data_IF_158907232283
#
_entry.id   IF_158907232283
#
_cell.length_a   1.000
_cell.length_b   1.000
_cell.length_c   1.000
_cell.angle_alpha   90.00
_cell.angle_beta   90.00
_cell.angle_gamma   90.00
#
_symmetry.space_group_name_H-M   'P 1'
#
loop_
_entity.id
_entity.type
_entity.pdbx_description
1 polymer ?
#
# COMPACT_ATOMS: atom_id res chain seq x y z
N UNK A 1 -11.00 -20.46 12.94
CA UNK A 1 -10.74 -19.19 13.30
C UNK A 1 -11.44 -18.12 13.09
N UNK A 2 -11.23 -17.43 13.99
CA UNK A 2 -12.47 -15.86 14.12
C UNK A 2 -10.90 -14.31 13.76
N UNK A 3 -11.72 -13.91 12.61
CA UNK A 3 -11.41 -12.97 11.69
C UNK A 3 -12.07 -11.45 12.33
N UNK A 4 -11.23 -10.76 12.80
CA UNK A 4 -11.53 -9.23 12.99
C UNK A 4 -11.29 -8.15 11.97
N UNK A 5 -12.51 -7.61 11.40
CA UNK A 5 -11.99 -6.48 10.50
C UNK A 5 -12.50 -5.18 11.27
N UNK A 6 -11.68 -4.11 11.67
CA UNK A 6 -12.09 -3.12 12.11
C UNK A 6 -12.03 -2.10 11.01
N UNK A 7 -13.33 -1.36 10.68
CA UNK A 7 -13.48 -0.56 9.51
C UNK A 7 -13.73 -1.42 7.97
N UNK A 8 -14.32 -2.33 8.33
CA UNK A 8 -15.14 -3.23 7.28
C UNK A 8 -15.98 -2.42 5.87
N UNK A 9 -16.33 -1.53 6.39
CA UNK A 9 -17.31 -0.85 5.12
C UNK A 9 -16.76 0.59 4.41
N UNK A 10 -14.95 0.51 4.76
CA UNK A 10 -13.85 1.08 3.82
C UNK A 10 -13.97 0.55 2.72
N UNK A 11 -13.17 1.52 1.75
CA UNK A 11 -12.73 0.76 0.40
C UNK A 11 -11.36 -0.57 1.20
N UNK A 12 -10.43 -0.51 2.09
CA UNK A 12 -9.68 -1.24 2.58
C UNK A 12 -10.62 -2.49 3.07
N UNK A 13 -11.63 -2.34 3.93
CA UNK A 13 -12.19 -3.74 4.48
C UNK A 13 -13.00 -4.23 3.37
N UNK A 14 -13.38 -3.70 2.31
CA UNK A 14 -14.00 -4.66 1.24
C UNK A 14 -13.01 -4.75 0.59
N UNK A 15 -11.44 -4.76 0.37
CA UNK A 15 -10.77 -5.72 -0.52
C UNK A 15 -10.20 -6.98 0.56
N UNK A 16 -10.29 -6.87 2.00
CA UNK A 16 -9.66 -7.29 3.23
C UNK A 16 -10.89 -8.30 2.81
N UNK A 17 -12.40 -8.28 2.91
CA UNK A 17 -13.42 -9.36 2.45
C UNK A 17 -13.11 -9.83 2.03
N UNK A 18 -12.76 -9.81 0.51
CA UNK A 18 -12.68 -10.46 -1.38
C UNK A 18 -11.33 -11.26 -0.73
N UNK A 19 -10.09 -11.31 0.32
CA UNK A 19 -8.83 -11.60 0.14
C UNK A 19 -8.94 -12.55 1.41
N UNK A 20 -9.76 -12.60 2.46
CA UNK A 20 -10.07 -13.50 3.93
C UNK A 20 -10.49 -14.47 3.16
N UNK A 21 -12.27 -14.29 1.64
CA UNK A 21 -13.00 -15.52 1.94
C UNK A 21 -11.84 -16.25 0.99
N UNK A 22 -10.94 -15.80 -0.08
CA UNK A 22 -10.17 -16.54 -0.50
C UNK A 22 -8.87 -17.39 0.26
N UNK A 23 -8.34 -16.74 1.16
CA UNK A 23 -7.13 -16.86 2.03
C UNK A 23 -7.57 -18.29 3.03
N UNK A 24 -9.03 -18.06 3.69
CA UNK A 24 -9.51 -18.80 4.62
C UNK A 24 -11.34 -19.04 4.63
N UNK A 25 -10.98 -19.33 4.31
CA UNK A 25 -12.63 -19.42 3.22
C UNK A 25 -13.75 -20.04 4.45
N UNK A 26 -12.92 -20.95 5.57
CA UNK A 26 -14.19 -21.43 6.49
C UNK A 26 -13.98 -20.51 7.55
N UNK A 27 -13.16 -18.79 7.75
CA UNK A 27 -13.24 -18.24 8.76
C UNK A 27 -14.66 -17.41 9.15
N UNK A 28 -14.82 -17.21 10.82
CA UNK A 28 -15.65 -16.72 11.12
C UNK A 28 -15.46 -15.32 11.83
N UNK A 29 -16.18 -14.63 10.63
CA UNK A 29 -16.12 -13.04 10.80
C UNK A 29 -16.40 -12.19 11.47
N UNK A 30 -15.79 -11.09 12.41
CA UNK A 30 -16.19 -10.18 13.01
C UNK A 30 -16.10 -9.18 12.31
N UNK A 31 -17.29 -8.21 11.95
CA UNK A 31 -17.26 -7.13 11.28
C UNK A 31 -17.51 -6.10 12.05
N UNK A 32 -16.29 -4.66 12.01
CA UNK A 32 -16.63 -3.83 12.45
C UNK A 32 -16.80 -2.46 11.70
N UNK A 33 -17.56 -1.14 12.00
CA UNK A 33 -17.51 0.16 11.65
C UNK A 33 -17.73 1.14 13.00
N UNK A 34 -18.13 2.71 12.15
CA UNK A 34 -18.67 3.40 13.36
C UNK A 34 -20.03 3.32 14.07
N UNK A 35 -21.29 2.58 13.40
CA UNK A 35 -22.52 2.10 13.86
C UNK A 35 -23.18 0.35 13.39
N UNK A 36 -23.71 0.54 14.03
CA UNK A 36 -24.26 -1.09 13.56
C UNK A 36 -24.58 -0.46 12.18
N UNK A 37 -24.57 -1.97 11.38
CA UNK A 37 -25.26 -1.74 9.70
C UNK A 37 -25.00 -3.10 9.54
N UNK A 38 -25.48 -3.64 8.21
CA UNK A 38 -25.33 -4.89 7.30
C UNK A 38 -24.77 -3.98 6.05
N UNK A 39 -23.80 -4.53 5.83
CA UNK A 39 -22.71 -5.04 4.53
C UNK A 39 -22.57 -5.91 3.40
N UNK A 40 -23.73 -5.36 2.30
CA UNK A 40 -24.11 -6.50 1.27
C UNK A 40 -22.26 -6.51 0.47
N UNK A 41 -21.62 -7.81 0.49
CA UNK A 41 -20.48 -7.94 -0.17
C UNK A 41 -20.25 -9.62 -0.25
N UNK A 42 -20.04 -9.42 -2.68
CA UNK A 42 -19.65 -10.96 -2.87
C UNK A 42 -21.13 -11.84 -3.15
N UNK A 43 -22.10 -11.43 -2.84
CA UNK A 43 -23.84 -11.83 -2.81
C UNK A 43 -23.89 -12.16 -1.45
N UNK A 44 -23.07 -11.62 -0.39
CA UNK A 44 -23.83 -12.37 0.74
C UNK A 44 -24.00 -10.91 1.43
N UNK A 45 -24.93 -10.79 2.69
CA UNK A 45 -24.94 -10.11 3.40
C UNK A 45 -24.62 -9.76 5.10
N UNK A 46 -23.56 -9.20 5.54
CA UNK A 46 -23.13 -9.11 6.65
C UNK A 46 -23.56 -8.33 8.07
N UNK A 47 -23.53 -8.76 9.60
CA UNK A 47 -23.50 -8.15 10.17
C UNK A 47 -22.03 -7.03 10.78
N UNK A 48 -22.72 -5.59 10.45
CA UNK A 48 -21.83 -5.28 10.87
C UNK A 48 -21.65 -4.41 12.20
N UNK A 49 -21.15 -4.62 13.28
CA UNK A 49 -21.05 -4.06 14.19
C UNK A 49 -20.38 -2.73 14.96
N UNK A 50 -21.11 -1.83 15.67
CA UNK A 50 -20.51 -0.47 16.00
C UNK A 50 -19.03 -0.68 16.95
N UNK A 51 -17.97 -0.62 16.72
CA UNK A 51 -16.56 0.00 16.65
C UNK A 51 -16.26 -0.49 18.26
N UNK A 52 -17.41 0.77 18.94
CA UNK A 52 -17.49 1.45 20.33
C UNK A 52 -17.86 -0.36 20.88
N UNK A 53 -18.79 -1.58 20.53
CA UNK A 53 -18.68 -2.77 21.39
C UNK A 53 -17.47 -3.49 21.07
N UNK A 54 -16.57 -3.27 21.10
CA UNK A 54 -15.24 -3.65 21.46
C UNK A 54 -14.72 -2.94 22.70
N UNK A 55 -15.46 -2.01 23.51
CA UNK A 55 -14.73 -1.82 24.94
C UNK A 55 -15.94 -2.25 25.79
N UNK A 56 -16.94 -3.07 25.72
CA UNK A 56 -17.78 -3.73 26.60
C UNK A 56 -16.63 -4.87 27.33
N UNK A 57 -16.86 -5.50 28.17
CA UNK A 57 -16.12 -6.35 29.09
C UNK A 57 -16.40 -8.02 28.61
N UNK A 58 -17.42 -7.74 27.88
CA UNK A 58 -17.86 -9.45 27.32
C UNK A 58 -17.50 -9.25 26.08
N UNK A 59 -16.82 -8.03 25.66
CA UNK A 59 -16.51 -8.53 24.01
C UNK A 59 -15.66 -9.30 23.71
N UNK A 60 -16.14 -10.42 22.24
CA UNK A 60 -15.04 -12.06 22.03
C UNK A 60 -14.04 -11.47 21.41
N UNK A 61 -13.39 -12.52 21.84
CA UNK A 61 -11.50 -12.89 21.59
C UNK A 61 -11.54 -13.67 20.37
N UNK A 62 -10.45 -13.63 19.90
CA UNK A 62 -10.39 -14.23 18.52
C UNK A 62 -8.97 -14.33 18.01
N UNK A 63 -8.49 -14.79 17.16
CA UNK A 63 -7.55 -15.06 16.19
C UNK A 63 -6.73 -13.84 15.72
N UNK A 64 -7.40 -13.31 14.94
CA UNK A 64 -6.69 -12.15 13.89
C UNK A 64 -7.62 -11.09 13.58
N UNK A 65 -6.88 -9.94 13.65
CA UNK A 65 -7.79 -8.68 13.43
C UNK A 65 -6.96 -8.14 12.19
N UNK A 66 -7.47 -7.14 11.64
CA UNK A 66 -7.28 -6.55 10.29
C UNK A 66 -7.86 -4.63 10.81
N UNK A 67 -6.74 -3.96 11.02
CA UNK A 67 -7.58 -2.55 11.21
C UNK A 67 -7.20 -1.17 10.32
N UNK A 68 -7.82 -1.23 9.90
CA UNK A 68 -8.41 -0.23 8.49
C UNK A 68 -9.22 0.84 8.71
N UNK A 69 -8.56 1.75 9.77
CA UNK A 69 -9.31 2.91 10.35
C UNK A 69 -7.74 4.17 10.57
N UNK A 70 -8.23 5.16 10.69
CA UNK A 70 -7.35 6.70 11.00
C UNK A 70 -6.70 5.99 12.42
N UNK A 71 -5.60 6.90 12.28
CA UNK A 71 -4.29 6.95 13.63
C UNK A 71 -5.32 6.76 14.84
N UNK A 72 -6.50 7.75 14.91
CA UNK A 72 -7.00 7.82 16.53
C UNK A 72 -7.60 6.08 17.30
N UNK A 73 -8.61 6.23 15.77
CA UNK A 73 -8.99 4.68 16.41
C UNK A 73 -7.80 3.45 16.50
N UNK A 74 -7.17 3.19 15.41
CA UNK A 74 -6.29 2.50 16.08
C UNK A 74 -5.63 2.47 17.17
N UNK A 75 -4.96 3.84 17.49
CA UNK A 75 -4.28 3.97 18.59
C UNK A 75 -5.30 3.01 20.08
N UNK A 76 -6.62 3.61 19.85
CA UNK A 76 -7.62 3.39 21.29
C UNK A 76 -8.24 1.33 20.68
N UNK A 77 -7.88 0.97 19.57
CA UNK A 77 -8.69 -0.08 19.47
C UNK A 77 -7.39 -1.43 19.26
N UNK A 78 -5.98 -1.23 18.72
CA UNK A 78 -4.81 -2.47 18.74
C UNK A 78 -5.01 -2.77 20.05
N UNK A 79 -4.58 -2.34 21.10
CA UNK A 79 -4.26 -2.70 22.17
C UNK A 79 -5.54 -3.32 23.02
N UNK A 80 -6.34 -2.66 22.53
CA UNK A 80 -8.10 -3.68 22.82
C UNK A 80 -8.02 -4.97 22.51
N UNK A 81 -7.47 -5.13 21.39
CA UNK A 81 -7.79 -6.25 20.03
C UNK A 81 -6.55 -6.96 20.81
N UNK A 82 -4.89 -6.86 21.15
CA UNK A 82 -4.52 -7.86 21.75
C UNK A 82 -4.66 -7.81 22.52
N UNK A 83 -5.52 -7.21 24.07
CA UNK A 83 -5.78 -7.89 24.98
C UNK A 83 -7.13 -8.55 24.67
N UNK A 84 -7.67 -9.03 23.91
CA UNK A 84 -8.69 -10.02 23.46
C UNK A 84 -8.43 -10.93 22.74
N UNK A 85 -7.20 -10.99 22.79
CA UNK A 85 -6.09 -12.62 22.06
C UNK A 85 -5.91 -12.32 20.96
N UNK A 86 -6.40 -11.32 20.05
CA UNK A 86 -6.30 -11.03 18.72
C UNK A 86 -4.59 -10.83 18.05
N UNK A 87 -4.31 -11.24 17.25
CA UNK A 87 -2.73 -11.20 15.91
C UNK A 87 -3.45 -9.80 15.57
N UNK A 88 -2.29 -8.49 15.58
CA UNK A 88 -3.10 -7.30 15.15
C UNK A 88 -2.35 -6.94 13.43
N UNK A 89 -3.13 -6.51 12.81
CA UNK A 89 -2.30 -6.03 12.17
C UNK A 89 -3.03 -4.83 11.57
N UNK A 90 -2.26 -3.71 11.55
CA UNK A 90 -2.89 -1.86 11.42
C UNK A 90 -2.25 -1.49 10.61
N UNK A 91 -2.93 -0.80 9.68
CA UNK A 91 -2.54 -0.03 8.14
C UNK A 91 -2.30 1.27 8.63
N UNK A 92 -2.66 1.75 9.73
CA UNK A 92 -2.49 3.44 10.28
C UNK A 92 -1.12 4.01 10.09
N UNK A 93 -0.85 4.93 10.44
CA UNK A 93 0.37 5.55 10.46
C UNK A 93 1.11 5.28 12.37
N UNK A 94 -0.03 5.14 13.19
CA UNK A 94 0.32 5.00 14.61
C UNK A 94 1.65 4.19 15.44
N UNK A 95 1.66 3.06 14.63
CA UNK A 95 2.95 2.53 14.95
C UNK A 95 3.71 1.93 14.12
N UNK A 96 3.56 2.83 12.88
CA UNK A 96 4.47 2.33 11.75
C UNK A 96 6.12 2.80 12.23
N UNK A 97 6.29 3.93 12.74
CA UNK A 97 7.75 4.57 13.11
C UNK A 97 7.31 3.94 14.64
N UNK A 98 6.66 3.19 15.49
CA UNK A 98 7.50 2.73 16.46
C UNK A 98 8.53 1.73 16.49
N UNK A 99 9.20 1.66 17.50
CA UNK A 99 10.79 0.82 17.34
C UNK A 99 10.38 -0.40 17.42
N UNK A 100 9.33 -0.84 18.98
CA UNK A 100 8.66 -2.32 19.45
C UNK A 100 7.80 -2.77 18.48
N UNK A 101 7.07 -2.07 17.65
CA UNK A 101 6.08 -2.58 16.24
C UNK A 101 6.84 -3.04 15.18
N UNK A 102 7.30 -4.12 14.82
CA UNK A 102 7.79 -4.61 13.19
C UNK A 102 7.22 -3.59 12.18
N UNK A 103 7.15 -2.72 11.35
CA UNK A 103 6.66 -2.01 9.98
C UNK A 103 7.38 -3.47 8.80
N UNK A 104 6.09 -4.48 8.04
CA UNK A 104 6.23 -5.41 7.17
C UNK A 104 5.84 -5.22 6.04
N UNK A 105 6.94 -5.51 5.28
CA UNK A 105 6.47 -6.00 3.96
C UNK A 105 6.73 -7.22 3.50
N UNK A 106 5.58 -8.11 3.51
CA UNK A 106 5.46 -9.70 2.78
C UNK A 106 6.93 -10.06 1.38
N UNK A 107 7.31 -10.85 1.56
CA UNK A 107 8.41 -10.61 0.84
C UNK A 107 9.65 -9.77 0.56
N UNK A 108 9.95 -8.79 1.68
CA UNK A 108 10.77 -8.18 1.92
C UNK A 108 11.44 -8.34 3.69
N UNK A 109 10.63 -8.11 4.61
CA UNK A 109 11.02 -8.22 5.50
C UNK A 109 10.06 -8.83 6.73
N UNK A 110 9.49 -9.68 6.02
CA UNK A 110 8.03 -10.44 6.82
C UNK A 110 8.60 -11.52 7.78
N UNK A 111 10.11 -12.37 7.82
CA UNK A 111 10.66 -12.65 9.13
C UNK A 111 10.65 -11.89 10.26
N UNK A 112 10.30 -10.25 10.16
CA UNK A 112 9.76 -9.49 11.25
C UNK A 112 8.59 -9.72 12.06
N UNK A 113 7.73 -10.42 11.16
CA UNK A 113 6.60 -11.21 12.15
C UNK A 113 6.19 -12.57 13.02
N UNK A 114 7.18 -12.22 13.63
CA UNK A 114 7.28 -13.48 14.84
C UNK A 114 6.27 -14.03 15.24
N UNK A 115 6.32 -15.55 15.52
CA UNK A 115 4.96 -15.77 16.56
C UNK A 115 4.85 -15.29 17.70
N UNK A 116 6.04 -14.64 18.78
CA UNK A 116 5.58 -13.57 19.68
C UNK A 116 5.33 -12.37 19.31
N UNK A 117 4.93 -12.13 18.20
CA UNK A 117 4.60 -10.63 17.24
C UNK A 117 3.26 -10.45 17.70
N UNK A 118 2.15 -9.80 18.32
CA UNK A 118 1.20 -9.37 18.66
C UNK A 118 0.48 -8.29 17.67
N UNK A 119 1.11 -7.19 17.50
CA UNK A 119 1.08 -6.49 16.84
C UNK A 119 2.25 -6.27 15.41
N UNK A 120 1.15 -5.82 14.09
CA UNK A 120 2.51 -5.81 12.75
C UNK A 120 1.85 -4.48 12.67
N UNK A 121 2.58 -3.47 12.25
CA UNK A 121 2.21 -2.34 11.46
C UNK A 121 2.55 -2.71 9.71
N UNK A 122 1.11 -2.08 8.83
CA UNK A 122 0.99 -2.96 7.50
C UNK A 122 1.63 -1.01 6.87
N UNK A 123 2.81 -0.78 6.16
CA UNK A 123 3.30 0.23 5.67
C UNK A 123 2.21 0.84 4.65
N UNK A 124 2.82 2.22 4.35
CA UNK A 124 1.78 3.33 3.27
C UNK A 124 1.96 2.31 1.96
N UNK A 125 0.72 2.57 1.01
CA UNK A 125 0.40 1.74 -0.03
C UNK A 125 1.82 2.39 -1.44
N UNK A 126 2.31 3.69 -1.61
CA UNK A 126 3.69 3.95 -2.36
C UNK A 126 4.43 2.86 -1.48
N UNK A 127 5.01 2.89 -0.20
CA UNK A 127 6.28 2.39 0.35
C UNK A 127 6.40 0.71 -0.50
N UNK A 128 5.01 0.11 -0.28
CA UNK A 128 4.81 -1.57 -0.34
C UNK A 128 5.52 -1.64 -1.54
N UNK A 129 4.85 -0.99 -2.32
CA UNK A 129 5.04 -1.11 -4.04
C UNK A 129 7.15 -1.07 -4.52
N UNK A 130 7.41 0.31 -3.66
CA UNK A 130 8.86 0.66 -3.49
C UNK A 130 9.86 -0.68 -3.27
N UNK A 131 9.14 -0.77 -2.08
CA UNK A 131 10.31 -1.50 -1.09
C UNK A 131 10.32 -2.89 -1.96
N UNK A 132 9.32 -3.50 -2.45
CA UNK A 132 9.24 -4.73 -3.09
C UNK A 132 10.52 -4.73 -4.52
N UNK A 133 10.29 -3.40 -5.48
CA UNK A 133 10.92 -3.15 -6.24
C UNK A 133 12.55 -2.79 -6.03
N UNK A 134 13.09 -2.77 -4.79
CA UNK A 134 14.41 -2.19 -3.93
C UNK A 134 14.78 -3.38 -3.92
N UNK A 135 14.24 -4.57 -2.97
CA UNK A 135 15.18 -5.39 -2.42
C UNK A 135 15.99 -6.53 -3.05
N UNK A 136 15.36 -7.01 -4.24
CA UNK A 136 16.24 -7.58 -5.28
C UNK A 136 17.47 -6.94 -5.55
N UNK A 137 17.15 -5.34 -6.07
CA UNK A 137 18.20 -4.73 -6.31
C UNK A 137 19.66 -4.67 -5.05
N UNK A 138 18.60 -4.22 -3.65
CA UNK A 138 19.50 -4.26 -2.71
C UNK A 138 20.45 -5.39 -2.22
N UNK A 139 19.57 -6.85 -2.38
CA UNK A 139 20.25 -7.88 -2.00
C UNK A 139 21.23 -8.37 -2.95
N UNK A 140 21.62 -7.83 -4.15
CA UNK A 140 22.34 -8.75 -5.47
C UNK A 140 23.41 -7.33 -5.43
N UNK A 141 23.12 -5.96 -5.78
CA UNK A 141 24.05 -4.75 -5.75
C UNK A 141 24.26 -3.85 -4.74
N UNK A 142 23.86 -3.68 -3.22
CA UNK A 142 23.58 -2.90 -2.68
C UNK A 142 22.77 -1.67 -2.96
N UNK A 143 22.59 -0.70 -1.82
CA UNK A 143 21.60 0.40 -2.38
C UNK A 143 22.48 2.19 -2.19
N UNK A 144 23.07 2.73 -3.18
CA UNK A 144 23.52 3.99 -2.84
C UNK A 144 22.15 4.90 -2.16
N UNK A 145 22.01 5.85 -2.92
CA UNK A 145 20.89 6.93 -3.04
C UNK A 145 19.94 6.61 -3.69
N UNK A 146 18.32 7.20 -3.40
CA UNK A 146 17.36 6.66 -4.41
C UNK A 146 16.56 8.19 -4.19
N UNK A 147 15.94 8.70 -5.31
CA UNK A 147 15.05 9.77 -5.95
C UNK A 147 13.85 9.23 -6.24
N UNK A 148 12.65 9.27 -5.50
CA UNK A 148 11.56 8.75 -6.05
C UNK A 148 10.23 10.01 -6.00
N UNK A 149 9.94 10.14 -7.70
CA UNK A 149 7.87 10.72 -7.85
C UNK A 149 6.88 9.74 -7.67
N UNK A 150 6.15 10.00 -7.19
CA UNK A 150 5.03 9.28 -6.60
C UNK A 150 3.59 10.42 -7.51
N UNK A 151 2.97 9.87 -8.02
CA UNK A 151 1.58 10.09 -8.72
C UNK A 151 0.74 8.75 -8.18
N UNK A 152 -0.08 9.77 -7.33
CA UNK A 152 -1.00 8.72 -5.68
C UNK A 152 -2.56 8.80 -6.80
N UNK A 153 -3.20 7.95 -6.69
CA UNK A 153 -4.71 7.74 -7.15
C UNK A 153 -5.42 8.44 -5.95
N UNK A 154 -6.57 9.01 -6.42
CA UNK A 154 -7.50 9.34 -5.36
C UNK A 154 -8.37 8.89 -4.23
N UNK A 155 -7.92 7.28 -4.36
CA UNK A 155 -8.20 6.33 -3.54
C UNK A 155 -7.70 6.08 -2.34
N UNK A 156 -6.50 6.40 -2.78
CA UNK A 156 -5.68 6.93 -1.22
C UNK A 156 -6.09 7.81 -0.19
N UNK A 157 -7.05 8.76 -0.77
CA UNK A 157 -7.54 9.77 0.47
C UNK A 157 -8.73 9.24 0.93
N UNK A 158 -9.38 7.89 0.29
CA UNK A 158 -10.47 7.43 1.36
C UNK A 158 -11.67 7.47 0.32
N UNK A 159 -12.89 6.56 0.85
CA UNK A 159 -14.02 6.62 0.07
C UNK A 159 -14.71 7.97 -0.38
N UNK A 160 -14.74 8.89 0.48
CA UNK A 160 -15.42 10.46 0.61
C UNK A 160 -14.92 11.18 -0.57
N UNK A 161 -13.12 11.09 -0.74
CA UNK A 161 -12.75 12.13 -1.59
C UNK A 161 -12.66 11.28 -2.91
N UNK A 162 -13.26 9.87 -2.88
CA UNK A 162 -13.12 9.07 -4.80
C UNK A 162 -14.26 9.37 -4.85
N UNK A 163 -15.77 9.40 -3.95
CA UNK A 163 -17.20 9.76 -4.47
C UNK A 163 -16.96 11.24 -5.06
N UNK A 164 -16.59 12.32 -4.28
CA UNK A 164 -16.64 13.79 -4.95
C UNK A 164 -15.73 13.68 -6.17
N UNK A 165 -14.58 13.19 -5.69
CA UNK A 165 -13.67 12.92 -7.73
C UNK A 165 -14.62 12.76 -8.67
N UNK A 166 -15.40 11.64 -8.26
CA UNK A 166 -16.32 11.49 -9.59
C UNK A 166 -17.37 11.99 -10.02
N UNK A 167 -17.99 12.26 -8.99
CA UNK A 167 -19.01 13.55 -9.40
C UNK A 167 -19.07 14.71 -9.58
N UNK A 168 -17.82 15.35 -9.48
CA UNK A 168 -17.19 16.63 -9.88
C UNK A 168 -16.65 16.51 -11.34
N UNK A 169 -16.12 15.25 -11.91
CA UNK A 169 -15.53 15.07 -13.04
C UNK A 169 -16.69 14.67 -13.79
N UNK A 170 -17.91 13.86 -13.55
CA UNK A 170 -18.97 13.76 -14.45
C UNK A 170 -19.59 15.23 -14.41
N UNK A 171 -20.17 16.03 -13.26
CA UNK A 171 -20.50 17.43 -13.65
C UNK A 171 -19.70 18.15 -14.70
N UNK A 172 -18.47 18.20 -14.24
CA UNK A 172 -17.17 19.51 -15.04
C UNK A 172 -17.40 18.78 -16.22
N UNK A 173 -17.38 17.56 -17.21
CA UNK A 173 -17.51 17.17 -18.57
C UNK A 173 -19.11 17.33 -19.36
N UNK A 174 -20.00 17.31 -18.31
CA UNK A 174 -21.30 17.95 -18.80
C UNK A 174 -21.37 19.49 -19.03
N UNK A 175 -21.13 20.10 -18.26
CA UNK A 175 -20.68 21.45 -18.27
C UNK A 175 -20.14 22.05 -19.26
N UNK A 176 -19.22 21.19 -19.79
CA UNK A 176 -17.99 21.22 -20.88
C UNK A 176 -18.58 21.47 -21.70
N UNK A 177 -19.27 20.32 -22.07
CA UNK A 177 -20.41 19.86 -22.79
C UNK A 177 -21.44 20.59 -23.27
N UNK A 178 -22.49 20.91 -22.81
CA UNK A 178 -23.69 21.53 -22.42
C UNK A 178 -23.88 23.73 -22.74
N UNK A 179 -22.70 23.75 -21.37
CA UNK A 179 -22.44 25.51 -21.83
C UNK A 179 -21.40 25.45 -22.23
N UNK A 180 -20.41 25.18 -22.67
CA UNK A 180 -18.73 25.53 -23.62
C UNK A 180 -18.28 26.28 -22.35
N UNK A 181 -18.11 25.63 -21.35
CA UNK A 181 -17.33 26.32 -20.29
C UNK A 181 -15.96 25.53 -20.43
N UNK A 182 -15.07 26.34 -19.76
CA UNK A 182 -13.42 25.78 -20.09
C UNK A 182 -13.26 24.84 -18.53
N UNK A 183 -12.63 23.80 -18.89
CA UNK A 183 -12.51 22.98 -17.91
C UNK A 183 -11.75 23.91 -16.72
N UNK A 184 -10.60 24.64 -16.63
CA UNK A 184 -10.18 25.42 -15.85
C UNK A 184 -11.48 26.66 -15.21
N UNK A 185 -11.88 26.72 -15.65
CA UNK A 185 -13.27 27.64 -15.03
C UNK A 185 -14.62 27.40 -14.07
N UNK A 186 -13.98 25.74 -14.47
CA UNK A 186 -15.37 25.09 -13.54
C UNK A 186 -14.86 24.89 -12.00
N UNK A 187 -13.72 24.58 -11.60
CA UNK A 187 -13.05 24.03 -10.86
C UNK A 187 -12.28 24.95 -9.82
N UNK A 188 -12.59 24.93 -8.76
CA UNK A 188 -11.60 25.64 -7.77
C UNK A 188 -10.07 24.77 -8.06
N UNK A 189 -8.97 25.42 -8.26
CA UNK A 189 -7.49 25.05 -8.51
C UNK A 189 -6.61 23.73 -7.48
N UNK A 190 -7.78 23.97 -6.33
CA UNK A 190 -7.11 22.83 -4.98
C UNK A 190 -7.66 21.65 -5.15
N UNK A 191 -8.71 21.22 -6.46
CA UNK A 191 -9.80 20.02 -6.69
C UNK A 191 -9.15 19.45 -7.35
N UNK A 192 -9.20 18.10 -7.30
CA UNK A 192 -8.34 17.24 -8.09
C UNK A 192 -9.04 16.70 -9.53
N UNK A 193 -10.15 16.99 -9.86
CA UNK A 193 -10.54 16.09 -11.76
C UNK A 193 -9.59 17.36 -12.46
N UNK A 194 -8.83 17.03 -13.41
CA UNK A 194 -8.65 17.22 -14.25
C UNK A 194 -7.09 17.75 -13.93
N UNK A 195 -6.70 17.99 -12.71
CA UNK A 195 -5.32 18.32 -11.94
C UNK A 195 -4.80 17.59 -11.33
N UNK A 196 -3.38 18.21 -11.17
CA UNK A 196 -2.47 17.37 -10.79
C UNK A 196 -1.73 18.53 -9.27
N UNK A 197 -2.23 17.86 -8.42
CA UNK A 197 -2.14 18.31 -6.76
C UNK A 197 -0.97 18.04 -6.17
N UNK A 198 -0.02 18.90 -5.51
CA UNK A 198 1.06 18.23 -4.74
C UNK A 198 0.23 17.54 -3.66
N UNK A 199 1.15 16.74 -2.59
CA UNK A 199 0.10 15.92 -1.84
C UNK A 199 0.53 16.42 -0.42
N UNK A 200 -1.16 16.60 -0.50
CA UNK A 200 -1.78 17.58 0.52
C UNK A 200 -1.74 17.00 2.14
N UNK A 201 -0.37 16.59 2.70
CA UNK A 201 -0.61 16.70 4.01
C UNK A 201 -0.04 17.82 4.43
N UNK A 202 0.48 17.71 6.31
CA UNK A 202 1.11 18.57 6.55
C UNK A 202 2.50 18.68 6.31
N UNK A 203 2.70 19.74 6.15
CA UNK A 203 3.99 20.05 5.94
C UNK A 203 5.35 20.59 7.25
N UNK A 204 6.14 20.16 7.07
CA UNK A 204 7.13 19.98 8.09
C UNK A 204 8.24 21.36 7.93
N UNK A 205 8.48 21.81 8.73
CA UNK A 205 9.52 22.96 8.66
C UNK A 205 10.77 22.96 7.63
N UNK A 206 11.14 21.92 6.90
CA UNK A 206 12.18 21.25 5.80
C UNK A 206 11.30 21.51 4.68
N UNK A 207 9.77 21.78 4.74
CA UNK A 207 8.82 21.72 3.54
C UNK A 207 8.50 20.29 2.87
N UNK A 208 8.84 19.42 3.78
CA UNK A 208 8.46 18.09 3.03
C UNK A 208 7.01 17.34 3.68
N UNK A 209 6.29 16.85 2.80
CA UNK A 209 4.99 16.69 3.68
C UNK A 209 4.95 15.42 3.93
N UNK A 210 3.70 15.01 5.06
CA UNK A 210 3.96 14.07 5.82
C UNK A 210 3.88 12.64 5.05
N UNK A 211 4.13 12.61 3.73
CA UNK A 211 3.50 11.47 2.73
C UNK A 211 4.64 11.10 2.53
N UNK A 212 5.31 12.49 1.91
CA UNK A 212 6.96 12.21 1.75
C UNK A 212 7.74 11.45 2.56
N UNK A 213 7.50 12.21 4.03
CA UNK A 213 8.36 11.31 4.90
C UNK A 213 8.02 9.94 5.04
N UNK A 214 6.84 9.30 5.06
CA UNK A 214 6.77 8.63 5.39
C UNK A 214 6.98 7.64 4.16
N UNK A 215 7.04 7.59 3.07
CA UNK A 215 8.08 7.50 1.92
C UNK A 215 9.71 7.07 2.26
N UNK A 216 10.07 7.82 2.47
CA UNK A 216 11.58 7.59 3.24
C UNK A 216 11.80 7.31 4.35
N UNK A 217 11.12 7.31 5.56
CA UNK A 217 11.15 6.97 7.08
C UNK A 217 10.78 5.47 6.69
N UNK A 218 9.97 5.14 6.47
CA UNK A 218 9.51 3.57 6.10
C UNK A 218 10.11 2.87 4.89
N UNK A 219 10.29 3.25 4.23
CA UNK A 219 11.45 2.35 3.42
C UNK A 219 12.74 2.32 3.81
N UNK A 220 13.35 3.10 4.69
CA UNK A 220 14.96 3.18 5.31
C UNK A 220 14.39 1.63 6.80
N UNK A 221 13.00 1.80 7.10
CA UNK A 221 12.86 1.14 8.32
C UNK A 221 12.79 -0.36 7.50
N UNK A 222 11.86 -0.69 6.68
CA UNK A 222 11.25 -2.17 5.99
C UNK A 222 12.57 -2.57 5.39
N UNK A 223 13.80 -1.99 4.75
CA UNK A 223 14.92 -2.40 3.92
C UNK A 223 16.23 -2.40 5.01
N UNK A 224 16.17 -2.15 6.26
CA UNK A 224 16.73 -2.09 7.43
C UNK A 224 18.39 -1.04 7.06
N UNK A 225 18.13 -0.21 6.45
CA UNK A 225 19.07 0.53 5.64
C UNK A 225 18.63 2.05 6.60
N UNK A 226 19.07 2.22 7.70
CA UNK A 226 18.55 3.76 8.42
C UNK A 226 19.05 5.03 7.65
N UNK A 227 20.64 4.56 6.91
CA UNK A 227 21.44 5.99 6.60
C UNK A 227 20.94 6.24 5.04
N UNK A 228 20.02 5.18 4.38
CA UNK A 228 19.80 5.21 2.95
C UNK A 228 19.55 6.62 2.52
N UNK A 229 20.32 7.15 1.72
CA UNK A 229 20.06 8.35 0.90
C UNK A 229 18.39 8.24 0.09
N UNK A 230 17.71 9.07 0.26
CA UNK A 230 16.11 8.45 -0.27
C UNK A 230 15.63 9.84 0.21
N UNK A 231 14.87 10.82 -1.39
CA UNK A 231 14.67 11.57 -1.53
C UNK A 231 13.01 11.57 -2.45
N UNK A 232 12.20 11.62 -1.64
CA UNK A 232 10.92 11.57 -2.08
C UNK A 232 9.60 13.12 -2.56
N UNK A 233 9.01 12.88 -3.62
CA UNK A 233 8.13 14.44 -3.97
C UNK A 233 6.91 13.30 -4.60
N UNK A 234 5.55 14.00 -4.26
CA UNK A 234 4.71 13.08 -4.10
C UNK A 234 3.40 13.89 -4.51
N UNK A 235 2.91 13.50 -5.76
CA UNK A 235 1.65 14.44 -6.12
C UNK A 235 0.12 13.32 -5.89
N UNK A 236 -0.52 14.07 -5.89
CA UNK A 236 -2.15 13.65 -6.27
C UNK A 236 -2.36 13.40 -7.46
N UNK A 237 -2.90 12.33 -8.40
CA UNK A 237 -3.00 12.73 -10.00
C UNK A 237 -5.07 12.28 -9.80
N UNK A 238 -5.58 12.86 -10.80
CA UNK A 238 -7.13 12.42 -11.62
C UNK A 238 -7.39 11.38 -11.92
N UNK A 239 -6.82 10.20 -10.92
CA UNK A 239 -7.17 8.66 -11.48
C UNK A 239 -7.71 8.32 -9.86
N UNK A 240 -8.77 7.32 -10.33
CA UNK A 240 -9.42 6.74 -9.55
C UNK A 240 -8.56 5.76 -7.96
N UNK A 241 -8.10 4.49 -9.35
CA UNK A 241 -6.87 3.91 -8.68
C UNK A 241 -5.40 3.35 -9.42
N UNK A 242 -4.91 3.20 -8.57
CA UNK A 242 -3.44 2.32 -8.83
C UNK A 242 -2.46 3.74 -8.49
N UNK A 243 -1.34 3.43 -8.14
CA UNK A 243 -0.16 4.54 -7.34
C UNK A 243 0.79 4.31 -8.56
N UNK A 244 1.77 5.19 -9.36
CA UNK A 244 2.72 5.10 -9.47
C UNK A 244 3.68 5.87 -9.90
N UNK A 245 5.12 5.52 -9.79
CA UNK A 245 6.02 5.77 -9.44
C UNK A 245 7.17 6.03 -10.33
N UNK A 246 7.82 6.81 -10.47
CA UNK A 246 9.21 7.33 -11.33
C UNK A 246 10.70 7.12 -10.06
N UNK A 247 11.61 6.48 -10.09
CA UNK A 247 12.50 6.48 -9.52
C UNK A 247 13.79 5.95 -9.95
N UNK A 248 15.04 7.08 -9.30
CA UNK A 248 15.99 6.96 -9.96
C UNK A 248 16.94 6.18 -9.04
N UNK A 249 17.94 5.40 -9.39
CA UNK A 249 18.13 4.68 -8.12
C UNK A 249 20.62 4.76 -8.40
N UNK A 250 20.80 4.81 -7.43
CA UNK A 250 22.31 4.33 -7.68
C UNK A 250 22.23 3.13 -6.91
N UNK A 251 22.92 2.38 -7.37
CA UNK A 251 23.82 1.12 -7.00
C UNK A 251 25.02 1.28 -6.00
N UNK A 252 25.46 0.60 -5.22
CA UNK A 252 26.65 0.20 -4.89
C UNK A 252 27.67 -0.54 -5.69
N UNK A 253 27.18 -1.11 -6.20
CA UNK A 253 28.24 -1.84 -7.15
C UNK A 253 27.60 -1.67 -8.85
N UNK A 254 28.10 -1.51 -9.46
CA UNK A 254 27.68 -1.57 -11.00
C UNK A 254 27.16 -2.55 -11.43
N UNK A 255 26.18 -2.61 -12.62
CA UNK A 255 25.30 -3.32 -13.11
C UNK A 255 25.15 -3.57 -14.71
N UNK A 256 24.83 -4.41 -15.36
CA UNK A 256 24.17 -4.51 -16.88
C UNK A 256 22.66 -4.75 -16.70
N UNK A 257 21.52 -4.15 -17.50
CA UNK A 257 20.18 -3.95 -17.63
C UNK A 257 20.26 -5.23 -17.72
N UNK A 258 20.56 -6.48 -17.82
CA UNK A 258 20.61 -7.84 -17.97
C UNK A 258 20.49 -8.39 -16.55
N UNK A 259 21.45 -7.99 -15.93
CA UNK A 259 21.97 -8.77 -14.46
C UNK A 259 21.00 -7.46 -13.53
N UNK A 260 20.40 -6.47 -13.56
CA UNK A 260 19.42 -5.69 -13.29
C UNK A 260 17.43 -6.32 -13.40
N UNK A 261 17.58 -6.45 -14.68
CA UNK A 261 16.18 -7.35 -15.30
C UNK A 261 15.75 -8.69 -14.85
N UNK A 262 17.07 -9.46 -14.27
CA UNK A 262 17.25 -10.72 -13.78
C UNK A 262 16.62 -10.16 -12.35
N UNK A 263 17.39 -9.52 -11.85
CA UNK A 263 17.07 -9.72 -10.27
C UNK A 263 15.68 -8.85 -10.13
N UNK A 264 14.75 -8.28 -10.81
CA UNK A 264 14.07 -7.48 -10.45
C UNK A 264 12.47 -8.98 -11.17
N UNK A 265 12.97 -9.39 -11.59
CA UNK A 265 12.04 -10.41 -12.60
C UNK A 265 11.99 -11.84 -11.54
N UNK A 266 12.77 -12.09 -10.55
CA UNK A 266 13.30 -13.03 -9.72
C UNK A 266 12.62 -12.29 -8.07
N UNK A 267 11.91 -10.90 -8.24
CA UNK A 267 11.64 -10.34 -6.82
C UNK A 267 10.11 -10.97 -6.30
N UNK A 268 10.21 -11.68 -5.24
CA UNK A 268 8.72 -11.65 -4.74
C UNK A 268 7.57 -10.70 -5.12
N UNK A 269 6.24 -11.12 -5.76
CA UNK A 269 5.47 -10.07 -5.89
C UNK A 269 5.62 -9.00 -6.68
N UNK A 270 6.82 -9.20 -7.55
CA UNK A 270 7.21 -8.06 -8.35
C UNK A 270 6.72 -9.16 -9.99
N UNK A 271 5.88 -8.55 -10.86
CA UNK A 271 5.82 -8.61 -12.60
C UNK A 271 6.49 -7.97 -12.90
N UNK A 272 8.06 -7.85 -13.80
CA UNK A 272 8.66 -7.63 -14.13
C UNK A 272 8.27 -7.10 -15.82
N UNK A 273 8.26 -6.05 -16.50
CA UNK A 273 7.90 -5.80 -17.86
C UNK A 273 9.56 -5.55 -18.55
N UNK A 274 9.68 -6.64 -19.45
CA UNK A 274 10.96 -5.88 -20.08
C UNK A 274 11.58 -4.67 -20.83
N UNK A 275 10.23 -4.29 -21.58
CA UNK A 275 10.08 -3.05 -22.44
C UNK A 275 9.95 -2.06 -21.89
N UNK A 276 11.10 -1.46 -22.75
CA UNK A 276 11.36 0.19 -22.40
C UNK A 276 10.44 0.99 -22.55
N UNK A 277 9.53 0.82 -23.56
CA UNK A 277 8.27 1.47 -23.70
C UNK A 277 7.43 1.66 -22.76
N UNK A 278 7.39 1.02 -21.56
CA UNK A 278 6.23 0.80 -20.77
C UNK A 278 4.92 0.78 -20.75
N UNK A 279 4.67 0.28 -22.34
CA UNK A 279 3.05 -0.93 -22.39
C UNK A 279 3.16 -1.57 -21.11
N UNK A 280 1.68 -1.45 -20.73
CA UNK A 280 1.42 -2.23 -19.48
C UNK A 280 2.11 -1.63 -18.07
N UNK A 281 2.30 -0.73 -18.30
CA UNK A 281 2.65 0.42 -16.90
C UNK A 281 2.26 1.24 -16.85
N UNK A 282 0.92 1.13 -16.55
CA UNK A 282 -0.36 2.20 -16.42
C UNK A 282 -0.61 2.11 -14.66
N UNK A 283 -1.05 3.05 -13.99
CA UNK A 283 -2.33 3.31 -13.11
C UNK A 283 -3.39 2.19 -13.79
N UNK A 284 -3.88 2.19 -14.52
CA UNK A 284 -5.22 1.52 -15.00
C UNK A 284 -4.85 0.12 -15.51
N UNK A 285 -3.48 -0.18 -16.07
CA UNK A 285 -2.73 -1.41 -15.60
C UNK A 285 -2.91 -2.62 -14.69
N UNK A 286 -2.95 -1.83 -13.33
CA UNK A 286 -2.80 -2.78 -12.15
C UNK A 286 -3.95 -3.19 -11.86
N UNK A 287 -5.27 -3.12 -12.38
CA UNK A 287 -6.20 -3.25 -11.95
C UNK A 287 -6.33 -5.33 -12.48
N UNK A 288 -5.25 -5.71 -13.62
CA UNK A 288 -5.50 -6.83 -14.30
C UNK A 288 -4.39 -7.65 -13.25
N UNK A 289 -3.41 -7.25 -12.26
CA UNK A 289 -2.02 -7.42 -11.38
C UNK A 289 -2.39 -6.95 -10.01
N UNK A 290 -3.73 -7.12 -9.39
CA UNK A 290 -3.86 -6.24 -8.19
C UNK A 290 -2.76 -6.38 -6.66
N UNK A 291 -2.36 -7.65 -6.77
CA UNK A 291 -1.76 -8.19 -6.25
C UNK A 291 -0.04 -8.01 -6.40
N UNK A 292 0.45 -7.69 -7.64
CA UNK A 292 1.84 -7.44 -7.65
C UNK A 292 2.35 -5.80 -7.78
N UNK A 293 3.66 -6.07 -7.69
CA UNK A 293 4.29 -4.75 -8.04
C UNK A 293 4.61 -4.80 -9.66
N UNK A 294 3.89 -3.79 -10.29
CA UNK A 294 4.25 -3.89 -11.84
C UNK A 294 5.62 -2.61 -12.04
N UNK A 295 6.95 -3.30 -12.39
CA UNK A 295 8.28 -3.06 -12.52
C UNK A 295 8.56 -2.95 -14.03
N UNK A 296 9.06 -1.56 -14.38
CA UNK A 296 9.40 -2.33 -15.41
C UNK A 296 9.92 -0.46 -16.18
N UNK A 297 10.00 -0.09 -17.80
CA UNK A 297 11.07 0.67 -17.81
C UNK A 297 12.20 1.29 -17.80
N UNK A 298 13.54 -0.09 -17.22
CA UNK A 298 14.88 0.10 -16.76
C UNK A 298 15.28 0.93 -17.63
N UNK A 299 15.98 1.31 -17.75
CA UNK A 299 16.85 2.17 -18.34
C UNK A 299 17.95 2.88 -17.86
N UNK A 300 19.59 3.02 -17.74
CA UNK A 300 20.40 3.91 -17.82
C UNK A 300 19.81 5.41 -17.66
N UNK A 301 20.51 5.90 -16.44
CA UNK A 301 20.44 7.59 -16.30
C UNK A 301 21.44 8.14 -17.37
N UNK A 302 21.23 9.50 -17.31
CA UNK A 302 21.82 10.47 -18.34
C UNK A 302 23.51 10.59 -17.93
N UNK A 303 23.26 10.37 -16.31
CA UNK A 303 24.46 10.78 -15.76
C UNK A 303 25.29 9.75 -15.33
N UNK A 304 24.73 8.21 -15.76
CA UNK A 304 25.71 7.09 -14.75
C UNK A 304 26.71 7.08 -15.86
N UNK A 305 28.11 6.68 -15.70
CA UNK A 305 29.57 6.91 -16.29
C UNK A 305 29.95 5.43 -15.75
N UNK A 306 29.52 4.50 -14.85
CA UNK A 306 30.11 2.95 -14.49
C UNK A 306 28.75 2.11 -13.58
N UNK A 307 27.78 2.44 -14.82
CA UNK A 307 26.85 1.01 -14.40
C UNK A 307 26.22 1.01 -13.29
N UNK A 308 26.09 2.27 -12.56
CA UNK A 308 25.52 2.03 -11.18
C UNK A 308 24.24 3.21 -10.89
N UNK A 309 23.61 3.81 -12.07
CA UNK A 309 22.84 4.85 -11.92
C UNK A 309 21.72 4.20 -12.95
N UNK A 310 20.86 4.14 -12.29
CA UNK A 310 19.08 3.34 -13.29
C UNK A 310 18.28 4.26 -12.73
N UNK A 311 17.04 4.38 -13.88
CA UNK A 311 15.55 4.86 -13.96
C UNK A 311 15.05 3.26 -14.05
N UNK A 312 14.08 3.23 -13.49
CA UNK A 312 12.85 2.84 -13.37
C UNK A 312 11.18 3.08 -12.86
N UNK A 313 10.04 2.51 -13.06
CA UNK A 313 8.84 3.07 -12.94
C UNK A 313 8.26 1.62 -12.23
N UNK A 314 7.29 1.67 -11.00
CA UNK A 314 6.38 1.25 -10.34
C UNK A 314 5.58 1.66 -10.55
N UNK A 315 4.58 0.35 -10.47
CA UNK A 315 2.93 1.08 -10.33
C UNK A 315 2.22 0.03 -9.54
N UNK A 316 1.81 0.09 -8.84
CA UNK A 316 0.42 -0.96 -8.31
C UNK A 316 -0.82 -0.61 -8.00
N UNK A 317 -1.91 -1.82 -7.68
CA UNK A 317 -3.08 -1.34 -6.87
C UNK A 317 -2.87 -0.79 -5.41
N UNK A 318 -3.12 0.82 -5.52
CA UNK A 318 -2.66 1.21 -4.13
C UNK A 318 -3.81 0.33 -3.02
N UNK A 319 -5.28 -0.13 -3.18
CA UNK A 319 -5.68 -0.92 -2.30
C UNK A 319 -5.92 -2.16 -1.85
N UNK A 320 -5.29 -3.25 -3.03
CA UNK A 320 -4.75 -3.84 -3.13
C UNK A 320 -3.38 -4.62 -2.51
N UNK A 321 -2.51 -4.75 -3.76
CA UNK A 321 -1.13 -4.74 -3.06
C UNK A 321 -0.74 -3.28 -1.94
N UNK A 322 -1.05 -2.59 -2.07
CA UNK A 322 -0.68 -1.17 -1.40
C UNK A 322 -1.12 -1.51 -0.02
N UNK A 323 -1.99 -2.83 0.21
CA UNK A 323 -2.99 -2.04 1.64
C UNK A 323 -3.14 -3.68 2.03
N UNK A 324 -4.14 -4.35 1.41
CA UNK A 324 -5.22 -5.31 1.74
C UNK A 324 -4.16 -6.76 1.80
N UNK A 325 -3.73 -6.79 0.25
CA UNK A 325 -2.87 -8.29 0.34
C UNK A 325 -1.74 -8.15 0.92
N UNK A 326 -1.05 -6.84 1.05
CA UNK A 326 0.61 -7.13 2.08
C UNK A 326 -0.09 -7.26 3.23
N UNK A 327 -1.42 -6.66 3.92
CA UNK A 327 -1.86 -7.45 4.88
C UNK A 327 -2.26 -9.06 5.27
N UNK A 328 -2.50 -9.18 4.31
CA UNK A 328 -3.12 -10.71 4.49
C UNK A 328 -2.10 -11.87 4.23
N UNK A 329 -0.97 -11.52 3.19
CA UNK A 329 0.12 -12.16 3.58
C UNK A 329 0.92 -11.68 4.84
N UNK A 330 1.30 -10.66 5.41
CA UNK A 330 1.45 -10.90 6.86
C UNK A 330 0.52 -11.75 8.07
N UNK A 331 -0.36 -12.12 7.53
CA UNK A 331 -1.05 -13.13 8.44
C UNK A 331 -0.69 -14.04 8.04
N UNK A 332 -0.32 -14.71 6.79
CA UNK A 332 -0.56 -16.19 6.34
C UNK A 332 0.89 -16.69 7.08
N UNK A 333 1.92 -15.84 7.60
CA UNK A 333 3.31 -16.47 8.48
C UNK A 333 2.19 -16.51 9.63
N UNK A 334 1.47 -16.40 10.19
CA UNK A 334 1.05 -16.87 11.39
C UNK A 334 -0.35 -18.15 11.17
N UNK A 335 -0.79 -17.66 10.30
CA UNK A 335 -2.14 -18.76 10.03
C UNK A 335 -2.00 -18.98 7.86
N UNK A 336 -1.89 -20.41 7.79
CA UNK A 336 -1.72 -20.47 6.50
C UNK A 336 -2.62 -20.03 5.81
N UNK A 337 -2.23 -19.28 4.58
CA UNK A 337 -3.73 -18.93 3.73
C UNK A 337 -3.60 -20.22 2.75
N UNK A 338 -5.12 -20.73 2.28
CA UNK A 338 -5.55 -21.96 1.47
C UNK A 338 -4.99 -21.40 -0.03
N UNK A 339 -5.16 -19.75 -0.18
CA UNK A 339 -4.64 -19.94 -1.64
C UNK A 339 -3.22 -19.38 -1.42
N UNK A 340 -2.18 -19.78 -2.56
CA UNK A 340 -0.77 -19.95 -2.64
C UNK A 340 -0.39 -18.50 -2.81
N UNK A 341 -1.35 -18.07 -4.01
CA UNK A 341 -0.84 -16.40 -4.16
C UNK A 341 -1.36 -14.97 -2.69
N UNK A 342 -1.22 -15.65 -1.88
CA UNK A 342 -1.70 -15.03 -0.80
C UNK A 342 -1.25 -15.27 0.66
N UNK A 343 0.06 -17.02 0.47
CA UNK A 343 0.54 -17.30 1.07
C UNK A 343 2.26 -16.35 1.09
N UNK A 344 3.21 -16.81 1.76
CA UNK A 344 4.38 -16.13 1.66
C UNK A 344 5.03 -17.07 1.28
N UNK A 345 5.93 -16.51 -0.25
CA UNK A 345 7.01 -17.72 0.08
C UNK A 345 7.71 -18.21 0.69
N UNK A 346 8.00 -19.68 0.84
CA UNK A 346 9.08 -20.06 1.73
C UNK A 346 10.48 -19.51 1.54
N UNK A 347 11.37 -18.94 2.74
CA UNK A 347 12.28 -18.62 2.28
C UNK A 347 13.22 -19.84 1.74
N UNK A 348 13.63 -19.75 0.46
CA UNK A 348 14.89 -20.53 0.14
C UNK A 348 15.90 -20.63 0.76
N UNK A 349 16.59 -20.90 1.68
CA UNK A 349 17.30 -21.09 2.24
C UNK A 349 18.76 -20.92 1.22
N UNK A 350 19.01 -19.07 1.09
CA UNK A 350 20.15 -19.33 0.36
C UNK A 350 21.69 -19.83 1.00
#
# INVERSE_FOLDING_TARGET
MRICILGATGLVGSELLTLIARAWPTAELALYASRDQTLAHGGDTHEVQAASSLERGDAPGGDLAFVALDDQYSARYCPRLVELGYRVIDKSNTYRMNPEVPLVVAGVNHHRATSATKLVANPNCTTIPLTLALEPLRARFGLGEITVSSYQAISGAGLAPLSRFVDMTVEGFTRMQTAGELWGELLDPAEYPGNVVPHSGKTDDSGFSSEERKLVNESRKILELPELGISAQCCRVPVPAGHYENVWIELERGADAEEISEALASGPFVHYHPGADGAGLTALATVHRRDHALVGRLRKDNRDTDGRRWCLTVAADNLRLGAATNAVRIASAWFPASDPLLGIPSLRQA
#
